data_IF_360057445681
#
_entry.id   IF_360057445681
#
_cell.length_a   1.000
_cell.length_b   1.000
_cell.length_c   1.000
_cell.angle_alpha   90.00
_cell.angle_beta   90.00
_cell.angle_gamma   90.00
#
_symmetry.space_group_name_H-M   'P 1'
#
loop_
_entity.id
_entity.type
_entity.pdbx_description
1 polymer ?
#
# COMPACT_ATOMS: atom_id res chain seq x y z
N UNK A 1 14.14 8.11 -14.04
CA UNK A 1 13.12 8.44 -13.45
C UNK A 1 13.52 8.72 -12.72
N UNK A 2 12.92 10.27 -12.31
CA UNK A 2 13.19 10.87 -10.96
C UNK A 2 13.02 10.98 -9.61
N UNK A 3 11.96 9.44 -10.09
CA UNK A 3 11.59 8.74 -8.28
C UNK A 3 12.81 7.77 -7.96
N UNK A 4 13.81 7.64 -9.16
CA UNK A 4 14.57 6.46 -8.25
C UNK A 4 16.59 6.96 -8.40
N UNK A 5 16.12 8.56 -8.89
CA UNK A 5 17.83 8.66 -8.54
C UNK A 5 17.62 9.90 -7.39
N UNK A 6 18.79 9.08 -6.40
CA UNK A 6 18.49 9.86 -4.92
C UNK A 6 18.41 9.29 -3.72
N UNK A 7 17.99 9.92 -2.33
CA UNK A 7 17.77 9.45 -1.29
C UNK A 7 16.18 9.24 -1.21
N UNK A 8 15.59 9.48 -2.24
CA UNK A 8 14.21 10.45 -1.89
C UNK A 8 13.16 9.32 -2.14
N UNK A 9 12.28 9.36 -1.25
CA UNK A 9 10.95 8.42 -1.62
C UNK A 9 10.00 8.02 -2.54
N UNK A 10 9.40 7.12 -2.55
CA UNK A 10 8.76 7.25 -3.17
C UNK A 10 7.15 8.33 -2.95
N UNK A 11 6.83 8.37 -1.47
CA UNK A 11 6.36 9.06 -1.53
C UNK A 11 6.45 10.84 -1.53
N UNK A 12 7.68 11.46 -1.64
CA UNK A 12 7.77 12.24 -1.85
C UNK A 12 8.09 12.86 -4.14
N UNK A 13 7.35 11.86 -4.53
CA UNK A 13 7.75 11.79 -6.28
C UNK A 13 6.22 12.52 -6.81
N UNK A 14 6.71 13.55 -7.47
CA UNK A 14 5.74 14.45 -8.13
C UNK A 14 5.07 13.05 -9.25
N UNK A 15 3.58 13.72 -9.30
CA UNK A 15 3.06 12.79 -10.58
C UNK A 15 3.87 12.83 -12.26
N UNK A 16 3.74 11.34 -11.96
CA UNK A 16 5.11 11.23 -13.33
C UNK A 16 4.46 11.55 -14.80
N UNK A 17 3.24 12.00 -14.71
CA UNK A 17 2.65 12.06 -16.08
C UNK A 17 2.49 13.87 -16.11
N UNK A 18 2.31 14.69 -15.20
CA UNK A 18 2.01 15.89 -14.92
C UNK A 18 3.12 17.23 -14.29
N UNK A 19 4.29 16.43 -13.56
CA UNK A 19 4.71 16.71 -12.96
C UNK A 19 4.30 17.64 -11.68
N UNK A 20 3.43 17.53 -11.52
CA UNK A 20 2.91 17.85 -10.21
C UNK A 20 3.04 17.76 -8.74
N UNK A 21 3.67 18.39 -7.84
CA UNK A 21 4.48 17.62 -6.47
C UNK A 21 2.63 17.73 -5.88
N UNK A 22 1.99 16.49 -4.88
CA UNK A 22 1.24 16.50 -4.40
C UNK A 22 0.57 15.39 -3.56
N UNK A 23 0.16 15.55 -2.52
CA UNK A 23 -0.50 14.76 -1.37
C UNK A 23 -1.36 13.92 -2.04
N UNK A 24 -1.94 14.01 -2.86
CA UNK A 24 -2.97 13.13 -3.54
C UNK A 24 -2.45 12.54 -4.80
N UNK A 25 -0.85 12.18 -4.64
CA UNK A 25 -0.95 11.29 -5.51
C UNK A 25 -0.73 9.77 -4.98
N UNK A 26 -0.46 8.80 -6.08
CA UNK A 26 -0.92 7.40 -6.09
C UNK A 26 -0.07 6.69 -6.63
N UNK A 27 0.06 5.08 -5.87
CA UNK A 27 1.04 4.36 -6.24
C UNK A 27 -0.16 3.15 -7.40
N UNK A 28 0.52 2.80 -8.36
CA UNK A 28 -0.44 1.46 -8.82
C UNK A 28 0.36 0.78 -8.86
N UNK A 29 -0.34 -0.30 -8.43
CA UNK A 29 -0.03 -1.63 -7.43
C UNK A 29 -0.44 -2.71 -8.93
N UNK A 30 -0.62 -1.98 -10.38
CA UNK A 30 -0.70 -3.28 -11.22
C UNK A 30 0.49 -3.23 -12.01
N UNK A 31 1.01 -2.41 -11.86
CA UNK A 31 2.49 -2.26 -12.65
C UNK A 31 3.28 -2.82 -12.33
N UNK A 32 4.73 -3.88 -13.24
CA UNK A 32 6.05 -4.23 -12.81
C UNK A 32 6.84 -3.19 -12.35
N UNK A 33 6.92 -1.70 -13.07
CA UNK A 33 7.29 -0.52 -12.24
C UNK A 33 6.60 0.12 -11.59
N UNK A 34 7.19 1.06 -10.69
CA UNK A 34 6.57 1.76 -9.72
C UNK A 34 5.97 3.04 -10.39
N UNK A 35 4.82 3.34 -10.71
CA UNK A 35 3.95 4.61 -11.75
C UNK A 35 3.11 5.31 -10.24
N UNK A 36 3.78 6.39 -10.04
CA UNK A 36 3.29 7.58 -9.41
C UNK A 36 2.48 8.98 -9.71
N UNK A 37 1.04 8.72 -9.56
CA UNK A 37 0.75 9.48 -10.27
C UNK A 37 -0.45 10.27 -9.63
N UNK A 38 -1.01 11.65 -10.15
CA UNK A 38 -2.29 12.06 -9.19
C UNK A 38 -3.45 11.92 -9.49
N UNK A 39 -4.16 11.61 -8.43
CA UNK A 39 -5.71 11.36 -8.49
C UNK A 39 -6.64 12.42 -9.11
N UNK A 40 -7.76 11.47 -9.37
CA UNK A 40 -8.79 12.08 -9.82
C UNK A 40 -9.45 13.77 -9.69
N UNK A 41 -8.96 14.19 -8.26
CA UNK A 41 -9.12 15.87 -7.86
C UNK A 41 -8.08 16.64 -7.99
N UNK A 42 -6.71 16.29 -8.77
CA UNK A 42 -5.86 17.01 -9.04
C UNK A 42 -6.12 17.14 -11.23
N UNK A 43 -5.33 16.39 -11.64
CA UNK A 43 -5.20 15.89 -13.01
C UNK A 43 -5.82 14.72 -13.34
N UNK A 44 -5.98 13.87 -12.51
CA UNK A 44 -6.71 12.48 -12.66
C UNK A 44 -5.93 11.82 -13.51
N UNK A 45 -4.76 11.99 -13.61
CA UNK A 45 -3.12 11.04 -14.40
C UNK A 45 -3.80 9.46 -14.07
N UNK A 46 -4.06 8.97 -12.92
CA UNK A 46 -4.07 7.82 -12.19
C UNK A 46 -5.82 7.24 -12.84
N UNK A 47 -6.55 7.75 -12.81
CA UNK A 47 -7.62 7.24 -13.48
C UNK A 47 -7.26 7.37 -15.07
N UNK A 48 -6.77 8.13 -15.55
CA UNK A 48 -6.51 7.85 -17.00
C UNK A 48 -5.48 6.80 -17.15
N UNK A 49 -4.34 6.59 -16.47
CA UNK A 49 -3.65 5.05 -16.74
C UNK A 49 -4.44 3.92 -16.38
N UNK A 50 -5.55 3.99 -15.21
CA UNK A 50 -6.18 2.92 -14.99
C UNK A 50 -6.69 2.66 -16.28
N UNK A 51 -7.55 3.68 -17.06
CA UNK A 51 -7.90 2.95 -18.58
C UNK A 51 -7.51 2.68 -19.73
N UNK A 52 -6.19 3.09 -19.47
CA UNK A 52 -5.22 3.11 -21.04
C UNK A 52 -4.26 2.38 -21.12
N UNK A 53 -4.16 1.94 -19.96
CA UNK A 53 -2.94 0.54 -19.72
C UNK A 53 -3.64 -0.61 -19.40
N UNK A 54 -4.61 -0.61 -18.23
CA UNK A 54 -5.69 -1.68 -17.06
C UNK A 54 -6.58 -1.83 -17.86
N UNK A 55 -7.72 -1.23 -19.34
CA UNK A 55 -8.62 -1.15 -19.13
C UNK A 55 -9.87 -1.19 -18.18
N UNK A 56 -9.04 -0.10 -17.37
CA UNK A 56 -9.82 0.23 -16.05
C UNK A 56 -9.91 -0.59 -15.02
N UNK A 57 -8.90 -1.97 -15.10
CA UNK A 57 -8.90 -2.85 -14.77
C UNK A 57 -7.57 -2.54 -13.28
N UNK A 58 -7.62 -1.44 -12.75
CA UNK A 58 -6.15 -1.46 -12.07
C UNK A 58 -6.77 -1.05 -10.49
N UNK A 59 -5.55 -1.10 -9.20
CA UNK A 59 -5.65 -0.80 -8.05
C UNK A 59 -4.75 0.53 -7.70
N UNK A 60 -4.63 1.03 -6.81
CA UNK A 60 -3.85 1.83 -6.63
C UNK A 60 -3.97 2.54 -5.35
N UNK A 61 -2.91 2.72 -4.31
CA UNK A 61 -3.12 2.83 -3.29
C UNK A 61 -2.75 4.80 -2.88
N UNK A 62 -2.96 5.88 -2.22
CA UNK A 62 -3.53 7.07 -2.12
C UNK A 62 -2.34 7.33 -0.89
N UNK A 63 -1.53 7.97 -1.44
CA UNK A 63 -0.64 8.67 -0.28
C UNK A 63 -0.90 9.37 0.71
N UNK A 64 -2.12 9.87 0.40
CA UNK A 64 -2.42 10.93 1.39
C UNK A 64 -2.88 9.87 2.78
N UNK A 65 -3.74 8.79 2.38
CA UNK A 65 -4.39 8.19 3.32
C UNK A 65 -3.95 7.04 3.50
N UNK A 66 -3.62 6.45 2.59
CA UNK A 66 -3.44 4.79 2.51
C UNK A 66 -4.47 4.15 1.82
N UNK A 67 -5.57 4.88 1.99
CA UNK A 67 -6.74 4.10 1.15
C UNK A 67 -6.31 3.60 -0.21
N UNK A 68 -7.06 2.38 -0.46
CA UNK A 68 -6.40 1.13 -1.64
C UNK A 68 -8.04 1.30 -2.74
N UNK A 69 -7.79 1.68 -3.80
CA UNK A 69 -8.47 1.58 -5.06
C UNK A 69 -8.46 0.90 -5.92
N UNK A 70 -9.95 0.67 -6.30
CA UNK A 70 -10.00 -0.82 -7.27
C UNK A 70 -10.89 0.48 -8.17
N UNK A 71 -10.01 0.70 -9.38
CA UNK A 71 -10.98 1.91 -10.45
C UNK A 71 -11.68 0.74 -11.67
N UNK A 72 -11.57 -0.63 -11.12
CA UNK A 72 -12.68 -1.39 -12.19
C UNK A 72 -13.70 -1.80 -12.06
N UNK A 73 -13.85 -1.36 -10.14
CA UNK A 73 -15.25 -1.58 -9.43
C UNK A 73 -15.34 -0.76 -8.56
N UNK A 74 -14.96 1.22 -9.17
CA UNK A 74 -15.40 2.14 -8.57
C UNK A 74 -15.81 2.21 -6.69
N UNK A 75 -14.59 1.35 -6.71
CA UNK A 75 -14.49 0.89 -4.31
C UNK A 75 -13.25 1.00 -3.85
N UNK A 76 -13.91 1.46 -2.67
CA UNK A 76 -12.53 0.97 -1.53
C UNK A 76 -12.29 -0.06 -0.90
N UNK A 77 -10.98 -0.86 -1.53
CA UNK A 77 -10.77 -1.78 -1.07
C UNK A 77 -10.08 -2.05 0.37
N UNK A 78 -10.76 -3.30 1.12
CA UNK A 78 -10.61 -3.42 2.33
C UNK A 78 -8.89 -4.14 2.73
N UNK A 79 -7.98 -3.60 2.49
CA UNK A 79 -6.88 -4.11 3.02
C UNK A 79 -6.57 -5.36 4.47
N UNK A 80 -6.89 -5.12 5.39
CA UNK A 80 -7.18 -6.00 6.38
C UNK A 80 -7.62 -7.09 6.23
N UNK A 81 -9.00 -7.42 5.04
CA UNK A 81 -9.07 -8.72 4.57
C UNK A 81 -8.81 -9.16 3.35
N UNK A 82 -8.14 -8.01 2.62
CA UNK A 82 -7.38 -8.65 1.47
C UNK A 82 -5.42 -8.75 1.39
N UNK A 83 -5.68 -10.16 1.43
CA UNK A 83 -3.89 -10.45 2.31
C UNK A 83 -3.19 -9.91 0.91
N UNK A 84 -3.53 -10.16 -0.19
CA UNK A 84 -2.73 -9.91 -1.87
C UNK A 84 -2.29 -8.32 -1.39
N UNK A 85 -2.78 -7.55 -0.36
CA UNK A 85 -2.57 -5.90 -0.47
C UNK A 85 -1.72 -5.93 0.32
N UNK A 86 -1.18 -6.40 1.23
CA UNK A 86 -0.65 -6.61 2.46
C UNK A 86 0.76 -6.16 2.39
N UNK A 87 1.67 -6.80 1.28
CA UNK A 87 2.69 -6.54 1.16
C UNK A 87 3.29 -5.07 0.59
N UNK A 88 2.09 -4.33 -0.56
CA UNK A 88 2.15 -2.93 -1.05
C UNK A 88 2.10 -2.22 0.07
N UNK A 89 1.17 -2.70 1.04
CA UNK A 89 0.51 -1.94 2.01
C UNK A 89 1.70 -1.65 3.27
N UNK A 90 1.89 -2.76 3.52
CA UNK A 90 3.35 -2.60 4.68
C UNK A 90 4.23 -1.71 4.55
N UNK A 91 5.17 -2.03 3.04
CA UNK A 91 5.89 -1.34 2.84
C UNK A 91 5.94 -0.02 2.92
N UNK A 92 4.63 0.56 2.40
CA UNK A 92 4.20 1.87 1.75
C UNK A 92 3.86 2.68 3.27
N UNK A 93 3.37 1.48 4.55
CA UNK A 93 3.08 2.23 5.51
C UNK A 93 4.68 2.63 6.44
N UNK A 94 5.45 1.30 6.36
CA UNK A 94 6.90 1.71 6.71
C UNK A 94 8.09 3.22 6.13
N UNK A 95 7.58 3.10 4.60
CA UNK A 95 8.26 4.61 4.22
C UNK A 95 7.36 5.76 5.41
N UNK A 96 6.12 5.94 4.86
CA UNK A 96 5.29 6.65 5.64
C UNK A 96 5.33 6.71 7.10
N UNK A 97 5.68 6.28 7.95
CA UNK A 97 5.50 6.60 9.55
C UNK A 97 6.47 5.82 10.21
N UNK A 98 7.47 5.04 9.59
CA UNK A 98 8.60 5.04 9.82
C UNK A 98 8.18 3.28 10.56
N UNK A 99 7.52 2.36 10.58
CA UNK A 99 6.96 1.01 11.37
C UNK A 99 6.18 0.71 10.45
N UNK A 100 5.99 -0.58 11.20
CA UNK A 100 5.47 -2.04 10.12
C UNK A 100 3.41 -1.34 10.14
N UNK A 101 3.18 -1.94 9.68
CA UNK A 101 1.65 -2.00 9.39
C UNK A 101 0.87 -2.58 10.29
N UNK A 102 -0.14 -2.50 11.04
CA UNK A 102 -0.90 -3.36 12.27
C UNK A 102 -2.20 -4.28 11.46
N UNK A 103 -1.08 -5.32 10.50
CA UNK A 103 -2.31 -6.09 9.59
C UNK A 103 -2.48 -7.80 10.44
N UNK A 104 -3.52 -8.04 10.43
CA UNK A 104 -4.24 -9.26 10.63
C UNK A 104 -2.80 -10.54 10.36
N UNK A 105 -2.36 -10.85 11.62
CA UNK A 105 -1.33 -12.56 11.34
C UNK A 105 -2.43 -13.51 11.30
N UNK A 106 -2.58 -14.03 10.05
CA UNK A 106 -3.51 -15.18 10.23
C UNK A 106 -2.64 -16.58 11.38
N UNK A 107 -3.36 -16.28 12.26
CA UNK A 107 -2.68 -17.86 13.29
C UNK A 107 -3.20 -18.98 12.87
N UNK A 108 -2.51 -19.47 12.02
CA UNK A 108 -2.80 -21.37 10.99
C UNK A 108 -3.54 -21.77 12.48
N UNK A 109 -4.16 -22.18 12.78
CA UNK A 109 -4.53 -23.03 14.51
C UNK A 109 -4.08 -24.00 14.09
N UNK A 110 -3.54 -24.71 12.94
CA UNK A 110 -2.94 -26.29 12.32
C UNK A 110 -1.54 -25.90 12.86
N UNK A 111 -0.94 -25.11 12.53
CA UNK A 111 0.75 -25.04 13.08
C UNK A 111 0.98 -25.78 14.48
N UNK A 112 0.91 -27.34 14.53
CA UNK A 112 1.79 -28.01 15.35
C UNK A 112 3.46 -27.96 14.66
N UNK A 113 3.98 -26.38 16.20
CA UNK A 113 5.07 -26.35 16.12
C UNK A 113 5.85 -25.98 17.41
N UNK A 114 5.64 -27.27 18.36
CA UNK A 114 6.03 -27.08 19.52
C UNK A 114 7.51 -26.08 20.14
N UNK A 115 7.71 -25.67 21.19
CA UNK A 115 8.81 -24.85 21.35
C UNK A 115 7.96 -23.47 22.17
N UNK A 116 8.19 -23.03 23.68
CA UNK A 116 9.24 -23.94 24.22
C UNK A 116 9.64 -23.08 25.55
N UNK A 117 9.44 -22.40 26.68
CA UNK A 117 9.87 -21.58 27.60
C UNK A 117 8.90 -20.44 27.73
N UNK A 118 8.62 -20.11 28.72
CA UNK A 118 9.19 -20.02 30.30
C UNK A 118 8.52 -19.06 31.11
N UNK A 119 8.63 -19.22 32.66
CA UNK A 119 8.25 -18.40 33.77
C UNK A 119 7.10 -17.86 33.88
N UNK A 120 6.52 -18.09 34.96
CA UNK A 120 6.96 -17.89 36.35
C UNK A 120 5.77 -16.93 37.13
N UNK A 121 5.36 -17.68 38.61
CA UNK A 121 5.06 -16.77 39.52
C UNK A 121 3.37 -16.96 39.64
N UNK A 122 3.37 -17.99 41.24
CA UNK A 122 2.73 -16.95 42.42
C UNK A 122 1.50 -17.43 42.29
N UNK A 123 0.94 -18.28 43.61
CA UNK A 123 -0.52 -17.89 44.71
C UNK A 123 -1.33 -19.18 44.40
N UNK A 124 -2.21 -19.67 45.24
CA UNK A 124 -1.59 -19.64 46.83
C UNK A 124 -2.60 -20.45 47.28
N UNK A 125 -2.33 -21.12 48.31
CA UNK A 125 -4.07 -21.83 49.11
C UNK A 125 -3.50 -22.80 50.01
#
# INVERSE_FOLDING_TARGET
DSCTSGLKTVLDCACQKCGVTTTECQLCLCCAEPHVLCGRYVNGCMLEHARDVHDSKCISISFADMSIWDHGQDSYLDVFNIKQLHPAFDALHRIKFGEPASLPTNPNPNANGGGGGGGGGGGGG
#
